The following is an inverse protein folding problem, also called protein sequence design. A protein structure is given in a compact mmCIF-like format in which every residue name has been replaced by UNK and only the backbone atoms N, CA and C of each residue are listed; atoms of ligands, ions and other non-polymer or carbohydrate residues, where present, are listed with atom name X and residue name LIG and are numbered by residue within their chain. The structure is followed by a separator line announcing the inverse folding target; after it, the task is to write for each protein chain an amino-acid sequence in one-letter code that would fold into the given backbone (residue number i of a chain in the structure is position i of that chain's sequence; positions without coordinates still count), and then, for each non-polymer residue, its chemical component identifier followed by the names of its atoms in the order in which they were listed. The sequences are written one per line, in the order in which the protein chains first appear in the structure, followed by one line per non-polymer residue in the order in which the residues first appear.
data_IF_006229219008
#
_entry.id   IF_006229219008
#
_cell.length_a   1.000
_cell.length_b   1.000
_cell.length_c   1.000
_cell.angle_alpha   90.00
_cell.angle_beta   90.00
_cell.angle_gamma   90.00
#
_symmetry.space_group_name_H-M   'P 1'
#
loop_
_entity.id
_entity.type
_entity.pdbx_description
1 polymer ?
#
# COMPACT_ATOMS: atom_id res chain seq x y z
N UNK A 1 15.98 1.10 9.67
CA UNK A 1 14.90 2.48 9.33
C UNK A 1 15.12 3.08 7.76
N UNK A 2 14.90 2.44 6.85
CA UNK A 2 15.14 2.89 5.32
C UNK A 2 13.95 2.68 4.12
N UNK A 3 13.15 3.83 4.34
CA UNK A 3 11.95 4.21 3.76
C UNK A 3 12.54 3.90 2.35
N UNK A 4 11.36 2.89 1.23
CA UNK A 4 12.07 3.00 0.32
C UNK A 4 11.32 3.61 -1.27
N UNK A 5 11.62 4.34 -2.20
CA UNK A 5 10.53 4.61 -3.01
C UNK A 5 9.70 3.64 -3.48
N UNK A 6 9.72 2.47 -3.71
CA UNK A 6 8.66 1.68 -4.19
C UNK A 6 7.56 1.35 -3.32
N UNK A 7 7.74 1.60 -1.40
CA UNK A 7 7.10 1.29 -0.96
C UNK A 7 5.80 2.72 -1.00
N UNK A 8 6.37 3.84 -0.90
CA UNK A 8 5.33 5.17 -1.68
C UNK A 8 4.95 5.13 -2.68
N UNK A 9 5.50 5.01 -4.00
CA UNK A 9 4.78 4.35 -5.01
C UNK A 9 3.55 3.63 -4.68
N UNK A 10 3.99 2.19 -4.37
CA UNK A 10 2.84 1.33 -3.74
C UNK A 10 1.56 1.91 -3.10
N UNK A 11 1.89 2.58 -2.33
CA UNK A 11 0.84 3.48 -1.26
C UNK A 11 0.09 4.58 -2.16
N UNK A 12 0.82 5.20 -2.80
CA UNK A 12 0.52 5.74 -4.10
C UNK A 12 -0.72 5.00 -4.90
N UNK A 13 -0.24 4.19 -5.31
CA UNK A 13 -1.02 3.27 -6.41
C UNK A 13 -2.19 2.67 -5.56
N UNK A 14 -2.28 2.50 -4.08
CA UNK A 14 -3.30 2.02 -3.74
C UNK A 14 -4.18 3.03 -2.99
N UNK A 15 -3.75 4.16 -2.75
CA UNK A 15 -4.92 5.23 -2.84
C UNK A 15 -5.35 5.59 -3.79
N UNK A 16 -5.03 5.47 -4.69
CA UNK A 16 -5.59 6.28 -6.07
C UNK A 16 -6.09 4.47 -6.84
N UNK A 17 -5.96 3.17 -6.54
CA UNK A 17 -7.16 2.87 -7.01
C UNK A 17 -8.05 1.85 -6.29
N UNK A 18 -7.55 2.30 -4.86
CA UNK A 18 -8.63 2.13 -3.76
C UNK A 18 -8.32 0.22 -3.30
N UNK A 19 -7.91 -0.67 -4.85
CA UNK A 19 -7.45 -1.46 -4.16
C UNK A 19 -6.05 -2.30 -4.06
N UNK A 20 -5.47 -3.37 -3.71
CA UNK A 20 -4.06 -4.08 -3.54
C UNK A 20 -4.20 -4.73 -4.83
N UNK A 21 -5.20 -5.22 -5.19
CA UNK A 21 -5.04 -5.93 -6.52
C UNK A 21 -4.81 -5.32 -7.87
N UNK A 22 -5.64 -4.74 -8.11
CA UNK A 22 -5.37 -3.16 -9.09
C UNK A 22 -4.38 -2.30 -8.91
N UNK A 23 -3.79 -2.14 -7.59
CA UNK A 23 -2.38 -1.49 -7.69
C UNK A 23 -1.32 -2.32 -8.01
N UNK A 24 -1.32 -3.86 -7.74
CA UNK A 24 -0.16 -4.66 -8.04
C UNK A 24 -0.13 -4.75 -9.65
N UNK A 25 -1.52 -4.70 -10.21
CA UNK A 25 -1.62 -4.91 -11.62
C UNK A 25 -1.11 -3.66 -12.50
N UNK A 26 -1.10 -2.45 -11.75
CA UNK A 26 -1.35 -1.05 -12.66
C UNK A 26 0.78 -1.15 -12.43
N UNK A 27 1.31 -1.72 -11.22
CA UNK A 27 2.52 -1.57 -11.35
C UNK A 27 3.36 -2.73 -11.53
N UNK A 28 2.74 -4.29 -12.05
CA UNK A 28 3.23 -5.31 -12.59
C UNK A 28 4.04 -5.84 -11.67
N UNK A 29 2.93 -6.45 -10.45
CA UNK A 29 3.77 -6.51 -9.26
C UNK A 29 2.60 -7.79 -8.47
N UNK A 30 2.83 -8.71 -7.32
CA UNK A 30 1.47 -9.12 -6.90
C UNK A 30 1.21 -8.37 -5.75
N UNK A 31 -0.50 -8.77 -5.50
CA UNK A 31 -1.21 -7.98 -4.56
C UNK A 31 -0.29 -8.27 -3.44
N UNK A 32 0.24 -9.48 -3.27
CA UNK A 32 0.72 -9.71 -1.73
C UNK A 32 2.33 -8.77 -1.76
N UNK A 33 3.08 -8.51 -2.79
CA UNK A 33 4.22 -7.58 -2.93
C UNK A 33 3.53 -5.96 -2.36
N UNK A 34 2.62 -6.00 -2.71
CA UNK A 34 2.73 -4.45 -2.83
C UNK A 34 1.91 -4.59 -1.09
N UNK A 35 0.58 -5.74 -1.18
CA UNK A 35 0.32 -5.38 0.87
C UNK A 35 2.10 -5.70 1.66
N UNK A 36 2.69 -6.40 1.34
CA UNK A 36 3.85 -6.29 2.63
C UNK A 36 4.88 -5.05 2.16
N UNK A 37 4.71 -4.23 1.09
CA UNK A 37 5.48 -2.87 1.06
C UNK A 37 4.95 -1.66 2.07
N UNK A 38 3.28 -2.00 1.62
CA UNK A 38 2.35 -1.35 2.95
C UNK A 38 2.94 -1.27 4.07
N UNK A 39 2.76 -2.80 4.64
CA UNK A 39 2.77 -3.39 6.07
C UNK A 39 3.68 -2.51 6.20
N UNK A 40 5.11 -3.17 5.76
CA UNK A 40 6.48 -2.16 5.81
C UNK A 40 6.76 -0.92 6.49
N UNK A 41 6.27 0.11 5.67
CA UNK A 41 6.05 1.15 5.65
C UNK A 41 5.32 1.65 6.65
N UNK A 42 4.31 0.98 7.24
CA UNK A 42 3.72 1.48 8.27
C UNK A 42 4.37 1.14 9.79
N UNK A 43 4.90 -0.09 9.83
CA UNK A 43 5.97 -0.34 10.30
C UNK A 43 6.90 0.51 10.65
N UNK A 44 7.81 1.05 9.67
CA UNK A 44 9.25 1.48 9.88
C UNK A 44 8.26 3.36 10.31
N UNK A 45 7.17 3.72 9.64
CA UNK A 45 6.54 4.83 10.36
C UNK A 45 6.09 4.81 12.13
N UNK A 46 5.29 3.91 12.42
CA UNK A 46 4.91 3.50 13.66
C UNK A 46 3.07 3.64 12.79
N UNK A 47 2.90 3.96 12.14
CA UNK A 47 1.37 4.40 11.61
C UNK A 47 0.76 3.64 11.04
N UNK A 48 -0.56 3.32 10.87
CA UNK A 48 -0.92 2.97 9.91
C UNK A 48 -1.43 3.78 9.00
N UNK A 49 -1.28 3.99 7.61
CA UNK A 49 -1.99 4.58 6.43
C UNK A 49 -3.08 4.17 5.60
N UNK A 50 -3.55 2.84 6.08
CA UNK A 50 -4.64 2.51 5.08
C UNK A 50 -5.36 1.41 5.86
N UNK A 51 -6.81 1.95 6.10
CA UNK A 51 -8.15 1.37 6.34
C UNK A 51 -8.17 -0.07 5.52
N UNK A 52 -7.94 -0.93 6.03
CA UNK A 52 -8.63 -2.28 4.71
C UNK A 52 -9.89 -2.55 5.42
N UNK A 53 -10.84 -2.95 4.41
CA UNK A 53 -11.70 -3.74 4.42
C UNK A 53 -12.92 -4.14 3.23
N UNK A 54 -13.85 -4.96 3.09
CA UNK A 54 -14.61 -5.79 2.15
C UNK A 54 -14.50 -5.38 0.98
N UNK A 55 -14.42 -3.59 0.27
CA UNK A 55 -14.44 -2.75 -0.48
C UNK A 55 -13.41 -2.09 -0.87
N UNK A 56 -12.07 -2.60 -0.50
CA UNK A 56 -10.72 -2.32 -0.71
C UNK A 56 -10.06 -1.48 0.11
N UNK A 57 -9.10 -0.60 -0.15
CA UNK A 57 -8.20 0.52 0.88
C UNK A 57 -8.52 2.00 0.60
N UNK A 58 -8.49 2.35 2.35
CA UNK A 58 -9.13 3.92 2.29
C UNK A 58 -7.97 4.20 2.69
N UNK A 59 -6.96 5.69 2.65
CA UNK A 59 -6.23 6.51 3.53
C UNK A 59 -7.10 6.62 5.06
N UNK A 60 -6.39 6.51 5.81
CA UNK A 60 -7.03 6.74 7.24
C UNK A 60 -6.77 8.55 7.75
N UNK A 61 -7.40 8.73 8.40
CA UNK A 61 -8.05 10.06 8.57
C UNK A 61 -6.49 11.04 8.97
#
# INVERSE_FOLDING_TARGET
MTIKLSQLKMLLAVAEAGNFGEAGLQLGVSQSAVSHAIATLEAELGVILLNRGRYGAQLTP
#
